data_IF_056176894706
#
_entry.id   IF_056176894706
#
_cell.length_a   1.000
_cell.length_b   1.000
_cell.length_c   1.000
_cell.angle_alpha   90.00
_cell.angle_beta   90.00
_cell.angle_gamma   90.00
#
_symmetry.space_group_name_H-M   'P 1'
#
loop_
_entity.id
_entity.type
_entity.pdbx_description
1 polymer ?
#
# COMPACT_ATOMS: atom_id res chain seq x y z
N UNK A 1 4.14 -25.13 -21.11
CA UNK A 1 3.44 -25.26 -21.37
C UNK A 1 2.69 -23.97 -21.46
N UNK A 2 1.99 -23.19 -22.39
CA UNK A 2 2.03 -21.37 -22.71
C UNK A 2 0.64 -21.24 -21.57
N UNK A 3 0.75 -20.50 -20.81
CA UNK A 3 0.14 -19.99 -19.99
C UNK A 3 -1.22 -18.70 -20.64
N UNK A 4 -1.54 -19.39 -21.63
CA UNK A 4 -2.80 -19.01 -22.43
C UNK A 4 -3.45 -18.46 -21.23
N UNK A 5 -3.68 -16.94 -21.19
CA UNK A 5 -5.35 -16.50 -21.32
C UNK A 5 -6.03 -16.73 -19.92
N UNK A 6 -5.56 -16.24 -18.51
CA UNK A 6 -6.60 -15.95 -18.02
C UNK A 6 -5.94 -14.93 -16.91
N UNK A 7 -6.87 -13.69 -17.10
CA UNK A 7 -6.34 -12.45 -16.61
C UNK A 7 -6.30 -12.32 -14.93
N UNK A 8 -6.22 -13.48 -14.61
CA UNK A 8 -5.51 -13.38 -12.77
C UNK A 8 -4.74 -12.04 -12.91
N UNK A 9 -5.20 -11.41 -12.30
CA UNK A 9 -4.18 -10.01 -11.92
C UNK A 9 -2.47 -9.74 -11.29
N UNK A 10 -1.88 -9.47 -12.54
CA UNK A 10 -0.35 -9.98 -12.03
C UNK A 10 0.16 -9.96 -11.06
N UNK A 11 -0.43 -9.59 -9.80
CA UNK A 11 0.04 -9.07 -8.61
C UNK A 11 1.01 -9.94 -7.99
N UNK A 12 2.34 -9.75 -7.51
CA UNK A 12 2.73 -10.27 -6.19
C UNK A 12 3.36 -9.61 -5.03
N UNK A 13 3.84 -10.54 -4.06
CA UNK A 13 4.25 -10.24 -2.67
C UNK A 13 5.56 -11.10 -2.28
N UNK A 14 6.09 -10.30 -0.91
CA UNK A 14 6.61 -11.51 0.17
C UNK A 14 6.66 -10.98 1.27
N UNK A 15 6.91 -11.88 2.29
CA UNK A 15 7.66 -11.33 3.31
C UNK A 15 8.50 -10.84 3.43
N UNK A 16 8.47 -10.07 4.42
CA UNK A 16 10.08 -8.84 4.98
C UNK A 16 9.72 -8.98 6.24
N UNK A 17 11.30 -8.69 7.37
CA UNK A 17 10.89 -9.16 8.32
C UNK A 17 10.21 -7.69 9.51
N UNK A 18 9.74 -7.10 9.26
CA UNK A 18 8.57 -6.20 9.60
C UNK A 18 8.42 -4.82 8.45
N UNK A 19 7.10 -4.14 8.99
CA UNK A 19 6.03 -3.24 8.18
C UNK A 19 6.98 -1.94 7.88
N UNK A 20 8.27 -2.18 8.70
CA UNK A 20 9.15 -0.27 8.08
C UNK A 20 9.61 -0.90 7.43
N UNK A 21 10.24 -1.99 7.20
CA UNK A 21 11.31 -2.24 6.31
C UNK A 21 10.14 -2.40 4.61
N UNK A 22 9.09 -3.14 4.77
CA UNK A 22 7.60 -3.26 4.01
C UNK A 22 7.82 -1.85 3.44
N UNK A 23 7.22 -0.68 3.92
CA UNK A 23 7.31 0.58 3.70
C UNK A 23 8.68 1.54 2.86
N UNK A 24 9.80 0.98 3.77
CA UNK A 24 10.98 1.75 3.15
C UNK A 24 11.37 0.74 1.63
N UNK A 25 10.72 -0.50 1.38
CA UNK A 25 10.75 -1.23 0.31
C UNK A 25 9.87 -0.78 -0.90
N UNK A 26 8.38 -0.17 -0.38
CA UNK A 26 7.56 0.63 -1.65
C UNK A 26 7.99 2.03 -1.81
N UNK A 27 8.79 2.67 -1.21
CA UNK A 27 9.08 3.80 -1.18
C UNK A 27 10.31 3.31 -2.17
N UNK A 28 11.07 2.38 -1.89
CA UNK A 28 12.31 1.93 -3.06
C UNK A 28 11.60 1.60 -4.34
N UNK A 29 10.53 0.97 -4.95
CA UNK A 29 9.96 0.72 -5.71
C UNK A 29 9.47 2.59 -6.12
N UNK A 30 8.74 2.97 -6.01
CA UNK A 30 8.13 4.15 -6.27
C UNK A 30 9.43 5.08 -6.59
N UNK A 31 10.53 5.45 -5.66
CA UNK A 31 11.96 6.10 -6.11
C UNK A 31 12.77 5.73 -7.60
N UNK A 32 12.64 4.35 -8.04
CA UNK A 32 12.98 3.84 -8.81
C UNK A 32 12.27 3.94 -9.89
N UNK A 33 11.13 3.68 -9.66
CA UNK A 33 10.26 3.91 -11.40
C UNK A 33 9.49 5.02 -11.25
N UNK A 34 9.72 5.73 -10.64
CA UNK A 34 9.83 7.53 -10.85
C UNK A 34 11.09 7.48 -11.86
N UNK A 35 12.65 7.33 -11.52
CA UNK A 35 13.71 7.23 -12.90
C UNK A 35 13.42 7.10 -14.14
N UNK A 36 12.71 5.93 -14.08
CA UNK A 36 12.95 5.12 -15.27
C UNK A 36 12.79 5.90 -16.31
N UNK A 37 11.47 6.66 -17.03
CA UNK A 37 11.54 7.18 -17.85
C UNK A 37 12.69 8.36 -18.41
N UNK A 38 13.32 9.24 -17.30
CA UNK A 38 14.58 9.82 -18.00
C UNK A 38 15.82 8.79 -18.09
N UNK A 39 15.57 7.59 -17.21
CA UNK A 39 16.91 7.19 -17.65
C UNK A 39 16.59 5.98 -19.09
N UNK A 40 15.46 6.08 -19.68
CA UNK A 40 15.03 5.41 -20.87
C UNK A 40 15.55 6.69 -22.05
N UNK A 41 15.18 7.96 -21.42
CA UNK A 41 15.70 9.33 -22.17
C UNK A 41 17.33 9.41 -22.71
N UNK A 42 18.17 9.08 -21.49
CA UNK A 42 19.04 8.52 -21.69
C UNK A 42 19.60 7.60 -22.08
N UNK A 43 19.30 6.23 -22.23
CA UNK A 43 19.97 5.25 -23.03
C UNK A 43 19.10 4.63 -24.17
N UNK A 44 17.69 4.93 -24.37
CA UNK A 44 16.92 5.02 -25.49
C UNK A 44 16.10 5.75 -25.78
N UNK A 45 16.50 6.89 -26.03
CA UNK A 45 15.43 8.43 -26.18
C UNK A 45 14.35 8.28 -27.59
N UNK A 46 14.83 7.45 -28.30
CA UNK A 46 13.75 7.20 -29.22
C UNK A 46 12.11 6.56 -28.76
N UNK A 47 12.78 5.49 -27.39
CA UNK A 47 11.07 5.14 -26.99
C UNK A 47 10.35 6.26 -26.20
N UNK A 48 11.08 6.83 -25.64
CA UNK A 48 9.93 8.02 -25.39
C UNK A 48 10.16 9.71 -26.18
N UNK A 49 10.50 9.35 -27.38
CA UNK A 49 10.35 10.41 -28.16
C UNK A 49 9.14 11.36 -28.54
N UNK A 50 9.43 12.73 -28.03
CA UNK A 50 8.43 13.46 -28.11
C UNK A 50 7.77 14.02 -27.05
N UNK A 51 8.28 13.50 -25.97
CA UNK A 51 7.86 14.05 -24.10
C UNK A 51 8.69 14.53 -24.05
N UNK A 52 7.83 15.91 -23.23
CA UNK A 52 8.80 16.32 -22.26
C UNK A 52 9.12 16.01 -21.09
N UNK A 53 10.45 16.60 -19.79
CA UNK A 53 10.42 16.65 -19.02
C UNK A 53 9.61 15.97 -18.07
N UNK A 54 8.47 16.73 -17.88
CA UNK A 54 7.14 17.04 -17.08
C UNK A 54 6.26 16.04 -17.17
N UNK A 55 5.87 15.49 -19.03
CA UNK A 55 5.15 14.28 -19.12
C UNK A 55 5.94 12.83 -18.69
N UNK A 56 7.13 13.04 -18.71
CA UNK A 56 7.88 11.68 -18.33
C UNK A 56 7.93 12.11 -17.11
N UNK A 57 8.05 12.90 -16.23
CA UNK A 57 7.95 12.93 -14.77
C UNK A 57 5.91 12.60 -14.51
N UNK A 58 5.54 12.41 -15.09
CA UNK A 58 4.23 12.03 -14.79
C UNK A 58 3.11 10.88 -15.94
N UNK A 59 4.33 10.08 -16.07
CA UNK A 59 3.68 8.73 -16.53
C UNK A 59 3.15 8.09 -15.50
N UNK A 60 2.52 7.07 -16.16
CA UNK A 60 1.45 5.94 -15.26
C UNK A 60 2.13 4.97 -15.13
N UNK A 61 2.50 4.12 -13.89
CA UNK A 61 3.52 2.93 -13.44
C UNK A 61 3.10 2.43 -14.46
N UNK A 62 2.08 1.76 -15.13
CA UNK A 62 1.59 0.95 -16.09
C UNK A 62 2.40 0.81 -17.84
N UNK A 63 2.27 2.78 -17.51
CA UNK A 63 3.12 3.13 -18.69
C UNK A 63 3.96 2.53 -18.94
N UNK A 64 4.69 3.36 -17.93
CA UNK A 64 6.28 2.75 -17.65
C UNK A 64 6.65 1.19 -17.82
N UNK A 65 5.99 0.38 -17.15
CA UNK A 65 6.01 -0.70 -17.21
C UNK A 65 5.71 -1.15 -18.60
N UNK A 66 5.48 -1.21 -19.39
CA UNK A 66 4.91 -1.33 -20.68
C UNK A 66 5.71 -1.01 -21.88
N UNK A 67 6.59 0.45 -21.69
CA UNK A 67 8.18 0.96 -22.19
C UNK A 67 8.98 0.01 -21.52
N UNK A 68 9.51 -0.32 -20.73
CA UNK A 68 10.18 -1.40 -20.25
C UNK A 68 10.46 -2.23 -20.87
N UNK A 69 9.50 -3.56 -20.90
CA UNK A 69 9.32 -4.64 -21.85
C UNK A 69 8.95 -4.55 -23.18
N UNK A 70 9.34 -3.38 -23.77
CA UNK A 70 9.39 -3.50 -25.08
C UNK A 70 10.61 -3.01 -25.42
N UNK A 71 11.51 -2.88 -25.04
CA UNK A 71 13.17 -2.86 -24.78
C UNK A 71 13.74 -3.71 -23.64
N UNK A 72 13.26 -5.67 -24.09
CA UNK A 72 14.14 -6.20 -22.39
C UNK A 72 15.70 -6.32 -22.53
N UNK A 73 16.36 -6.08 -23.60
CA UNK A 73 17.50 -6.12 -24.21
C UNK A 73 18.53 -4.63 -23.25
N UNK A 74 17.66 -3.78 -23.42
CA UNK A 74 18.06 -2.37 -22.33
C UNK A 74 17.93 -2.51 -20.81
N UNK A 75 16.98 -3.26 -20.82
CA UNK A 75 16.90 -3.09 -18.88
C UNK A 75 17.84 -2.84 -17.78
N UNK A 76 18.63 -3.59 -18.16
CA UNK A 76 19.86 -3.56 -17.16
C UNK A 76 20.73 -2.43 -17.82
N UNK A 77 21.15 -1.64 -18.75
CA UNK A 77 21.27 -0.29 -18.86
C UNK A 77 20.08 0.63 -18.50
N UNK A 78 19.07 0.34 -19.08
CA UNK A 78 18.40 1.93 -18.23
C UNK A 78 18.38 1.58 -16.31
N UNK A 79 18.23 0.59 -15.91
CA UNK A 79 17.77 0.44 -14.48
C UNK A 79 19.86 1.08 -14.09
N UNK A 80 20.75 0.84 -14.85
CA UNK A 80 21.84 1.65 -14.55
C UNK A 80 22.09 2.87 -14.12
N UNK A 81 21.03 3.87 -15.41
CA UNK A 81 20.92 5.06 -15.29
C UNK A 81 19.68 5.16 -14.10
N UNK A 82 19.14 4.70 -13.63
CA UNK A 82 17.75 5.11 -13.00
C UNK A 82 18.21 6.00 -11.68
N UNK A 83 17.10 5.98 -10.28
CA UNK A 83 17.99 6.48 -9.36
C UNK A 83 19.07 5.39 -8.64
N UNK A 84 19.13 3.95 -8.95
CA UNK A 84 20.00 3.12 -8.39
C UNK A 84 21.30 3.59 -8.68
N UNK A 85 21.68 4.89 -9.75
CA UNK A 85 22.98 5.01 -9.80
C UNK A 85 23.31 6.39 -8.44
N UNK A 86 21.94 6.73 -7.78
CA UNK A 86 22.30 7.96 -6.78
C UNK A 86 22.48 9.16 -7.69
N UNK A 87 21.74 9.63 -8.58
CA UNK A 87 21.65 10.88 -9.37
C UNK A 87 20.58 10.93 -9.71
N UNK A 88 20.46 12.65 -8.75
CA UNK A 88 19.37 13.59 -9.08
C UNK A 88 18.10 13.03 -8.47
N UNK A 89 17.95 12.51 -6.84
CA UNK A 89 16.92 11.88 -6.25
C UNK A 89 15.85 12.90 -5.56
N UNK A 90 16.49 14.10 -5.85
CA UNK A 90 16.05 15.76 -4.93
C UNK A 90 14.88 15.94 -6.11
N UNK A 91 15.24 15.52 -7.58
CA UNK A 91 14.02 15.90 -8.39
C UNK A 91 13.08 15.34 -9.07
N UNK A 92 13.04 13.53 -8.31
CA UNK A 92 11.57 12.92 -8.27
C UNK A 92 10.46 13.03 -7.99
N UNK A 93 10.33 14.19 -6.90
CA UNK A 93 9.29 14.83 -6.30
C UNK A 93 9.14 14.59 -4.90
N UNK A 94 8.11 15.01 -4.42
CA UNK A 94 7.61 14.93 -3.70
C UNK A 94 7.01 13.97 -3.06
N UNK A 95 7.04 13.13 -1.49
CA UNK A 95 6.62 12.00 -0.49
C UNK A 95 5.25 12.47 0.35
N UNK A 96 3.84 12.41 0.04
CA UNK A 96 3.13 13.00 0.71
C UNK A 96 2.42 11.85 1.68
N UNK A 97 2.38 12.39 3.06
CA UNK A 97 1.83 11.62 4.13
C UNK A 97 0.63 12.01 4.65
N UNK A 98 -0.08 11.21 5.68
CA UNK A 98 -0.91 11.41 6.54
C UNK A 98 -0.36 12.17 7.59
N UNK A 99 -0.86 13.68 8.15
CA UNK A 99 0.43 13.78 9.44
C UNK A 99 0.47 13.14 10.24
N UNK A 100 -0.44 12.62 10.81
CA UNK A 100 -0.67 11.41 11.69
C UNK A 100 0.32 10.15 10.98
N UNK A 101 1.22 10.12 10.23
CA UNK A 101 1.92 8.91 9.50
C UNK A 101 2.31 7.96 10.75
N UNK A 102 3.09 6.72 10.61
CA UNK A 102 4.20 6.01 11.16
C UNK A 102 5.18 6.64 11.06
N UNK A 103 6.23 7.28 12.23
CA UNK A 103 7.58 7.37 12.14
C UNK A 103 8.79 6.91 10.91
N UNK A 104 8.00 5.89 10.36
CA UNK A 104 8.75 4.84 9.65
C UNK A 104 9.06 5.57 8.62
N UNK A 105 8.30 6.79 8.11
CA UNK A 105 7.80 7.20 6.69
C UNK A 105 9.33 8.12 6.45
N UNK A 106 9.42 8.99 7.81
CA UNK A 106 10.65 9.80 7.62
C UNK A 106 12.03 9.04 7.62
N UNK A 107 11.80 8.28 8.30
CA UNK A 107 13.44 7.20 8.83
C UNK A 107 13.92 6.67 7.20
N UNK A 108 12.29 6.17 6.29
CA UNK A 108 12.29 5.38 5.17
C UNK A 108 13.03 6.70 4.02
N UNK A 109 12.65 7.61 4.01
CA UNK A 109 13.05 8.89 3.08
C UNK A 109 14.45 9.64 3.61
N UNK A 110 14.61 9.12 4.69
CA UNK A 110 16.53 9.28 4.82
C UNK A 110 17.34 8.40 4.23
N UNK A 111 16.82 7.26 4.49
CA UNK A 111 17.11 6.03 4.15
C UNK A 111 18.03 5.97 2.45
N UNK A 112 16.57 6.10 2.03
CA UNK A 112 16.66 5.86 0.98
C UNK A 112 17.32 7.27 -0.03
N UNK A 113 17.58 8.21 0.39
CA UNK A 113 18.36 9.62 -0.07
C UNK A 113 17.67 10.36 -0.92
N UNK A 114 16.50 10.39 -0.01
CA UNK A 114 15.40 11.71 -1.38
C UNK A 114 15.67 12.95 0.03
N UNK A 115 15.62 12.61 1.33
CA UNK A 115 15.92 13.12 2.37
C UNK A 115 14.44 13.79 3.19
N UNK A 116 14.65 14.32 4.25
CA UNK A 116 13.28 14.84 4.64
C UNK A 116 12.83 15.86 4.17
N UNK A 117 12.91 16.67 3.66
CA UNK A 117 12.56 17.96 2.91
C UNK A 117 11.76 17.03 2.02
N UNK A 118 11.58 16.26 1.02
CA UNK A 118 10.93 15.62 0.66
C UNK A 118 9.55 14.96 0.97
N UNK A 119 9.42 15.11 2.30
CA UNK A 119 8.30 14.25 2.83
C UNK A 119 7.74 15.56 3.36
N UNK A 120 6.33 15.48 2.71
CA UNK A 120 5.09 16.53 3.05
C UNK A 120 4.05 15.69 3.99
N UNK A 121 3.83 16.19 5.16
CA UNK A 121 2.40 15.88 5.97
C UNK A 121 1.79 16.58 5.28
N UNK A 122 -0.03 15.65 4.69
CA UNK A 122 -1.22 16.06 4.52
C UNK A 122 -2.07 16.40 5.70
N UNK A 123 -2.45 17.25 6.16
CA UNK A 123 -3.34 17.46 6.97
C UNK A 123 -4.67 16.26 7.19
N UNK A 124 -5.07 15.98 8.65
CA UNK A 124 -5.90 15.08 8.05
C UNK A 124 -7.04 15.65 8.97
N UNK A 125 -8.69 15.47 8.80
CA UNK A 125 -9.92 16.08 9.17
C UNK A 125 -10.22 15.72 10.55
N UNK A 126 -11.35 15.87 11.21
CA UNK A 126 -11.61 15.77 12.24
C UNK A 126 -12.08 13.97 12.70
N UNK A 127 -11.84 12.89 11.88
CA UNK A 127 -12.15 11.60 11.94
C UNK A 127 -10.70 10.88 11.76
N UNK A 128 -9.85 11.94 11.80
CA UNK A 128 -8.16 11.86 11.49
C UNK A 128 -7.83 10.89 10.58
N UNK A 129 -8.59 11.35 9.21
CA UNK A 129 -8.25 10.52 7.97
C UNK A 129 -7.80 11.63 7.52
N UNK A 130 -7.23 11.59 5.96
CA UNK A 130 -6.17 12.21 5.18
C UNK A 130 -7.49 13.20 4.60
N UNK A 131 -7.14 14.48 4.78
CA UNK A 131 -7.96 15.52 3.51
C UNK A 131 -7.69 15.79 2.67
N UNK A 132 -9.03 15.32 1.88
CA UNK A 132 -8.30 14.96 0.34
C UNK A 132 -8.42 16.55 -0.51
N UNK A 133 -9.08 17.56 0.39
CA UNK A 133 -9.29 18.95 -0.61
C UNK A 133 -7.54 19.27 -0.27
N UNK A 134 -7.26 19.31 0.81
CA UNK A 134 -5.76 20.00 1.39
C UNK A 134 -4.57 18.69 0.45
N UNK A 135 -5.30 17.60 0.53
CA UNK A 135 -3.99 16.75 -0.63
C UNK A 135 -4.09 17.12 -2.20
N UNK A 136 -5.46 17.56 -2.43
CA UNK A 136 -5.45 17.86 -3.74
C UNK A 136 -4.83 19.69 -3.98
N UNK A 137 -5.06 20.34 -3.18
CA UNK A 137 -4.14 21.57 -3.00
C UNK A 137 -2.88 21.60 -3.00
N UNK A 138 -1.95 20.61 -2.29
CA UNK A 138 -0.50 20.50 -2.37
C UNK A 138 -0.47 20.08 -3.29
N UNK A 139 -0.63 19.45 -4.53
CA UNK A 139 -0.62 18.48 -5.50
C UNK A 139 -0.36 19.47 -6.72
N UNK A 140 -1.10 20.44 -6.09
CA UNK A 140 -1.62 21.26 -7.28
C UNK A 140 -0.78 22.92 -7.55
N UNK A 141 -0.52 22.74 -5.94
CA UNK A 141 0.21 23.41 -5.87
C UNK A 141 2.15 23.19 -6.26
N UNK A 142 2.30 22.46 -6.15
CA UNK A 142 3.75 21.61 -6.61
C UNK A 142 3.69 21.59 -8.05
N UNK A 143 2.50 20.95 -8.75
CA UNK A 143 2.68 21.01 -10.05
C UNK A 143 2.68 22.20 -10.84
N UNK A 144 1.98 23.45 -10.16
CA UNK A 144 2.53 24.54 -11.16
C UNK A 144 3.50 25.29 -11.08
N UNK A 145 4.35 24.77 -9.99
CA UNK A 145 5.62 25.15 -9.74
C UNK A 145 6.76 23.79 -10.71
N UNK A 146 6.51 23.13 -11.67
CA UNK A 146 6.39 22.06 -11.90
C UNK A 146 7.56 20.96 -10.95
N UNK A 147 7.03 20.56 -9.80
CA UNK A 147 7.73 19.99 -8.56
C UNK A 147 7.10 18.28 -8.76
N UNK A 148 7.44 17.45 -9.53
CA UNK A 148 6.60 16.35 -9.36
C UNK A 148 6.22 15.60 -7.96
N UNK A 149 4.98 14.85 -8.01
CA UNK A 149 5.01 14.37 -6.82
C UNK A 149 5.43 12.85 -6.69
N UNK A 150 6.47 12.53 -6.17
CA UNK A 150 6.81 11.01 -6.29
C UNK A 150 5.69 9.93 -5.84
N UNK A 151 4.95 10.04 -5.17
CA UNK A 151 4.03 9.60 -4.48
C UNK A 151 3.20 10.09 -3.36
N UNK A 152 2.02 8.92 -3.31
CA UNK A 152 1.27 9.66 -2.15
C UNK A 152 0.78 8.39 -1.06
N UNK A 153 0.63 8.35 0.47
CA UNK A 153 0.56 7.32 1.51
C UNK A 153 -0.82 7.42 1.84
N UNK A 154 -1.15 6.50 1.72
CA UNK A 154 -2.88 6.38 2.62
C UNK A 154 -2.77 5.21 3.12
N UNK A 155 -3.45 5.30 4.39
CA UNK A 155 -3.30 4.78 5.50
C UNK A 155 -4.24 4.44 5.85
N UNK A 156 -4.43 2.42 5.98
CA UNK A 156 -5.20 1.51 6.11
C UNK A 156 -5.48 1.25 7.68
N UNK A 157 -5.98 1.48 8.84
CA UNK A 157 -5.62 2.01 10.40
C UNK A 157 -4.58 2.42 10.99
N UNK A 158 -4.74 3.89 11.39
CA UNK A 158 -4.09 4.63 12.10
C UNK A 158 -3.30 4.18 13.19
N UNK A 159 -2.10 4.08 13.61
CA UNK A 159 -1.44 3.69 14.66
C UNK A 159 -2.30 3.54 15.86
N UNK A 160 -3.06 5.29 16.30
CA UNK A 160 -3.68 5.37 17.37
C UNK A 160 -5.00 5.70 17.60
N UNK A 161 -5.77 5.88 16.04
CA UNK A 161 -6.81 5.66 16.18
C UNK A 161 -7.58 4.92 15.03
N UNK A 162 -7.22 4.07 14.71
CA UNK A 162 -6.97 2.79 13.52
C UNK A 162 -8.15 3.52 12.20
N UNK A 163 -7.88 5.10 12.37
CA UNK A 163 -8.69 5.25 11.20
C UNK A 163 -8.29 4.67 9.44
N UNK A 164 -9.14 4.66 8.85
CA UNK A 164 -8.70 4.43 7.29
C UNK A 164 -8.46 5.68 6.43
N UNK A 165 -7.93 6.44 6.00
CA UNK A 165 -7.95 7.17 4.64
C UNK A 165 -9.09 6.39 4.09
N UNK A 166 -9.64 8.14 2.86
CA UNK A 166 -10.37 7.14 2.04
C UNK A 166 -9.24 6.82 0.61
N UNK A 167 -9.00 6.07 0.68
CA UNK A 167 -8.42 5.32 -0.60
C UNK A 167 -9.35 5.01 -2.38
N UNK A 168 -10.25 5.35 -1.90
CA UNK A 168 -11.19 5.58 -3.28
C UNK A 168 -10.92 7.18 -3.56
N UNK A 169 -11.27 7.95 -2.80
CA UNK A 169 -11.08 9.33 -2.98
C UNK A 169 -9.83 9.99 -3.52
N UNK A 170 -8.45 9.04 -2.83
CA UNK A 170 -7.29 9.36 -3.71
C UNK A 170 -6.92 8.83 -4.81
N UNK A 171 -7.73 7.41 -5.22
CA UNK A 171 -7.71 6.78 -6.88
C UNK A 171 -8.39 7.98 -7.31
N UNK A 172 -9.41 8.51 -7.02
CA UNK A 172 -10.39 9.68 -8.01
C UNK A 172 -9.85 10.84 -7.90
N UNK A 173 -8.98 11.00 -7.43
CA UNK A 173 -8.14 12.62 -7.08
C UNK A 173 -6.95 12.08 -8.63
N UNK A 174 -6.51 11.06 -8.39
CA UNK A 174 -5.58 10.57 -9.19
C UNK A 174 -5.78 10.72 -10.46
N UNK A 175 -7.08 10.03 -11.11
CA UNK A 175 -7.90 10.11 -12.25
C UNK A 175 -8.30 11.20 -12.56
N UNK A 176 -8.57 12.06 -11.89
CA UNK A 176 -8.94 13.75 -12.18
C UNK A 176 -7.47 14.38 -12.47
N UNK A 177 -6.44 14.48 -12.13
CA UNK A 177 -5.53 15.03 -11.36
C UNK A 177 -4.32 14.15 -13.43
N UNK A 178 -4.95 13.00 -13.79
CA UNK A 178 -4.17 12.33 -14.87
C UNK A 178 -4.74 13.30 -16.24
N UNK A 179 -5.84 13.55 -16.42
CA UNK A 179 -6.59 14.67 -17.30
C UNK A 179 -5.69 16.27 -17.39
N UNK A 180 -4.83 16.43 -16.15
CA UNK A 180 -3.80 17.70 -16.06
C UNK A 180 -2.69 17.34 -16.60
N UNK A 181 -2.08 16.12 -16.72
CA UNK A 181 -1.12 15.74 -16.51
C UNK A 181 -0.06 15.51 -15.65
N UNK A 182 -0.94 14.87 -14.71
CA UNK A 182 -0.44 14.90 -12.99
C UNK A 182 -0.52 13.55 -12.54
N UNK A 183 0.71 12.60 -12.46
CA UNK A 183 0.41 11.12 -11.72
C UNK A 183 1.04 11.16 -10.85
N UNK A 184 0.54 10.57 -9.76
CA UNK A 184 1.61 9.66 -8.20
C UNK A 184 1.02 8.41 -8.56
N UNK A 185 2.46 7.77 -7.91
CA UNK A 185 2.12 6.38 -6.74
C UNK A 185 1.58 6.51 -5.79
N UNK A 186 0.70 5.73 -5.95
CA UNK A 186 0.33 5.25 -4.39
C UNK A 186 0.64 4.28 -3.73
N UNK A 187 1.15 4.15 -2.49
CA UNK A 187 1.31 3.02 -1.37
C UNK A 187 0.26 3.08 -0.60
N UNK A 188 -0.47 2.07 -0.19
CA UNK A 188 -1.35 2.04 1.21
C UNK A 188 -0.63 0.90 2.16
N UNK A 189 -0.40 1.94 3.33
CA UNK A 189 0.27 1.79 4.53
C UNK A 189 -1.04 0.91 5.04
N UNK A 190 -1.74 -0.37 5.32
CA UNK A 190 -2.26 -1.19 5.89
C UNK A 190 -1.39 -1.89 6.57
N UNK A 191 -0.28 -1.45 7.15
CA UNK A 191 0.07 -2.59 8.14
C UNK A 191 -0.78 -3.04 9.20
N UNK A 192 -1.44 -2.05 9.61
CA UNK A 192 -2.27 -3.31 10.61
C UNK A 192 -3.75 -3.25 10.28
N UNK A 193 -4.29 -2.63 9.51
CA UNK A 193 -5.75 -2.94 8.64
C UNK A 193 -5.78 -4.02 7.60
N UNK A 194 -4.98 -4.28 7.00
CA UNK A 194 -4.46 -5.26 5.92
C UNK A 194 -5.55 -6.50 5.98
N UNK A 195 -5.34 -7.21 6.72
CA UNK A 195 -5.59 -8.37 7.33
C UNK A 195 -7.58 -8.11 7.44
N UNK A 196 -7.84 -6.96 7.90
CA UNK A 196 -9.49 -6.13 7.67
C UNK A 196 -10.04 -6.48 6.65
N UNK A 197 -9.37 -6.34 5.25
CA UNK A 197 -9.63 -6.50 3.72
C UNK A 197 -10.33 -7.76 4.02
N UNK A 198 -10.18 -9.24 4.68
CA UNK A 198 -10.55 -10.42 4.46
C UNK A 198 -12.42 -10.27 4.56
N UNK A 199 -12.43 -9.47 5.70
CA UNK A 199 -14.28 -9.48 6.09
C UNK A 199 -14.86 -9.03 4.42
N UNK A 200 -14.12 -8.45 3.47
CA UNK A 200 -15.01 -7.71 2.13
C UNK A 200 -14.81 -9.17 1.18
N UNK A 201 -14.02 -10.18 1.51
CA UNK A 201 -14.24 -10.97 0.14
C UNK A 201 -14.68 -12.36 0.73
N UNK A 202 -15.70 -12.63 -0.50
CA UNK A 202 -16.55 -13.99 -0.29
C UNK A 202 -15.34 -15.68 0.09
N UNK A 203 -16.60 -16.28 -0.42
CA UNK A 203 -15.61 -17.81 -0.01
C UNK A 203 -14.53 -17.88 -1.32
N UNK A 204 -14.81 -17.74 -2.69
CA UNK A 204 -14.10 -17.43 -3.89
C UNK A 204 -13.62 -15.93 -4.16
N UNK A 205 -13.04 -15.20 -3.01
CA UNK A 205 -12.43 -14.35 -3.15
C UNK A 205 -12.68 -13.07 -4.15
N UNK A 206 -14.33 -12.84 -4.62
CA UNK A 206 -15.02 -11.82 -4.92
C UNK A 206 -14.71 -10.86 -3.85
N UNK A 207 -14.78 -9.47 -4.13
CA UNK A 207 -14.97 -8.85 -3.26
C UNK A 207 -16.66 -8.41 -3.11
N UNK A 208 -17.31 -8.51 -1.89
CA UNK A 208 -18.55 -7.98 -1.89
C UNK A 208 -18.86 -7.34 -1.68
N UNK A 209 -20.48 -6.79 -2.45
CA UNK A 209 -21.09 -5.65 -2.68
C UNK A 209 -21.56 -4.89 -1.18
N UNK A 210 -21.34 -3.64 -1.23
CA UNK A 210 -22.00 -3.40 0.75
C UNK A 210 -23.08 -3.66 0.73
N UNK A 211 -24.60 -3.36 -0.22
CA UNK A 211 -25.48 -4.24 -0.04
C UNK A 211 -25.80 -5.48 0.53
N UNK A 212 -25.10 -6.38 0.13
CA UNK A 212 -25.32 -7.88 0.71
C UNK A 212 -24.09 -8.15 2.22
N UNK A 213 -23.20 -7.27 2.29
CA UNK A 213 -22.11 -7.39 2.92
C UNK A 213 -22.64 -7.76 4.46
N UNK A 214 -23.68 -7.18 5.59
CA UNK A 214 -24.09 -7.50 6.36
C UNK A 214 -24.72 -9.04 6.41
N UNK A 215 -25.35 -8.98 5.34
CA UNK A 215 -26.44 -10.92 5.39
C UNK A 215 -25.09 -11.72 4.46
N UNK A 216 -24.14 -11.77 4.09
CA UNK A 216 -23.08 -12.45 4.16
C UNK A 216 -22.25 -12.83 5.62
N UNK A 217 -21.66 -11.58 5.82
CA UNK A 217 -21.35 -11.61 7.28
C UNK A 217 -22.07 -12.34 8.44
N UNK A 218 -23.40 -12.08 8.64
CA UNK A 218 -24.19 -13.03 9.07
C UNK A 218 -24.33 -14.25 8.72
N UNK A 219 -24.48 -14.91 7.51
CA UNK A 219 -24.16 -16.02 7.00
C UNK A 219 -23.42 -17.20 7.39
N UNK A 220 -21.83 -16.32 7.28
CA UNK A 220 -20.32 -16.82 7.78
C UNK A 220 -20.01 -16.67 9.06
N UNK A 221 -21.31 -16.20 9.97
CA UNK A 221 -21.12 -15.60 11.25
C UNK A 221 -20.00 -15.42 11.45
N UNK A 222 -19.56 -14.09 11.04
CA UNK A 222 -18.54 -13.27 10.55
C UNK A 222 -18.34 -12.07 12.12
N UNK A 223 -20.15 -11.83 12.32
CA UNK A 223 -20.12 -11.13 13.73
C UNK A 223 -21.34 -11.67 13.79
N UNK A 224 -21.52 -11.53 15.32
CA UNK A 224 -22.52 -12.70 16.02
C UNK A 224 -24.18 -11.76 16.19
N UNK A 225 -24.30 -10.63 15.66
CA UNK A 225 -25.62 -9.63 15.21
C UNK A 225 -25.49 -9.14 14.37
N UNK A 226 -27.11 -9.59 13.74
CA UNK A 226 -26.85 -8.70 12.52
C UNK A 226 -27.07 -7.30 12.47
N UNK A 227 -26.62 -6.79 12.50
CA UNK A 227 -26.34 -5.03 12.57
C UNK A 227 -24.94 -4.73 11.48
N UNK A 228 -25.58 -3.70 11.15
CA UNK A 228 -24.39 -2.55 10.56
C UNK A 228 -23.09 -2.13 11.26
N UNK A 229 -21.93 -2.91 10.93
CA UNK A 229 -20.59 -3.10 12.14
C UNK A 229 -19.51 -2.04 11.16
N UNK A 230 -20.16 -2.23 9.50
CA UNK A 230 -18.60 -0.93 8.41
C UNK A 230 -19.65 -0.29 7.80
N UNK A 231 -19.10 0.74 7.72
CA UNK A 231 -19.31 1.67 7.23
C UNK A 231 -18.80 2.52 5.74
N UNK A 232 -20.20 2.83 4.67
CA UNK A 232 -20.04 3.01 3.46
C UNK A 232 -18.63 3.21 3.22
N UNK A 233 -17.80 4.28 3.59
CA UNK A 233 -16.75 4.90 2.81
C UNK A 233 -15.59 3.84 3.66
N UNK A 234 -15.71 3.21 4.51
CA UNK A 234 -14.64 2.29 4.88
C UNK A 234 -14.67 0.84 3.81
N UNK A 235 -15.84 0.49 3.58
CA UNK A 235 -15.85 -0.66 2.25
C UNK A 235 -15.54 -0.12 1.29
N UNK A 236 -15.77 1.13 0.41
CA UNK A 236 -15.29 1.95 -0.41
C UNK A 236 -13.94 1.77 -0.74
N UNK A 237 -12.69 2.59 0.46
CA UNK A 237 -11.78 2.57 0.91
C UNK A 237 -11.06 0.77 0.53
N UNK A 238 -11.20 0.31 1.27
CA UNK A 238 -10.75 -1.58 0.87
C UNK A 238 -10.99 -1.51 -0.39
N UNK A 239 -11.80 -1.61 -0.75
CA UNK A 239 -12.22 -1.61 -2.44
C UNK A 239 -11.02 -1.53 -3.08
N UNK A 240 -10.88 0.09 -3.28
CA UNK A 240 -9.57 1.04 -3.74
C UNK A 240 -8.56 0.34 -3.48
N UNK A 241 -8.26 -0.09 -2.71
CA UNK A 241 -6.91 -1.17 -2.22
C UNK A 241 -6.06 -1.23 -3.55
N UNK A 242 -6.82 -2.14 -4.31
CA UNK A 242 -6.40 -3.15 -5.76
C UNK A 242 -6.05 -1.63 -6.61
N UNK A 243 -6.38 -0.76 -6.23
CA UNK A 243 -5.57 0.06 -7.76
C UNK A 243 -3.83 1.14 -6.82
N UNK A 244 -3.73 0.30 -5.83
CA UNK A 244 -2.36 1.16 -4.98
C UNK A 244 -1.65 0.41 -5.57
N UNK A 245 -0.31 0.73 -6.47
CA UNK A 245 1.08 0.30 -6.85
C UNK A 245 1.40 -0.76 -5.48
N UNK A 246 1.28 -0.40 -4.31
CA UNK A 246 1.99 -1.38 -3.57
C UNK A 246 1.30 -0.76 -2.47
N UNK A 247 1.75 -2.16 -1.37
CA UNK A 247 0.19 -2.10 -0.32
C UNK A 247 1.25 -2.94 1.38
N UNK A 248 1.86 -2.08 2.13
CA UNK A 248 2.28 -2.56 3.33
C UNK A 248 1.26 -3.75 4.48
N UNK A 249 1.26 -5.18 4.47
CA UNK A 249 0.53 -5.50 5.39
C UNK A 249 1.19 -6.10 6.38
N UNK A 250 0.80 -6.41 7.86
CA UNK A 250 1.83 -7.21 9.00
C UNK A 250 1.38 -8.49 9.57
N UNK A 251 1.98 -9.37 8.86
CA UNK A 251 1.76 -10.45 9.74
C UNK A 251 1.04 -10.49 11.39
N UNK A 252 2.30 -10.23 11.60
CA UNK A 252 2.85 -9.93 13.33
C UNK A 252 1.94 -9.01 14.16
N UNK A 253 0.93 -8.27 13.19
CA UNK A 253 -0.15 -7.51 13.42
C UNK A 253 -1.21 -7.63 13.72
N UNK A 254 -2.86 -7.37 12.94
CA UNK A 254 -3.74 -8.02 12.86
C UNK A 254 -3.67 -9.53 12.23
N UNK A 255 -2.71 -10.39 11.53
CA UNK A 255 -2.42 -11.78 10.92
C UNK A 255 -2.27 -12.21 12.00
N UNK A 256 -1.92 -12.43 13.77
CA UNK A 256 -1.94 -12.96 14.58
C UNK A 256 -0.77 -13.92 14.63
N UNK A 257 0.63 -13.32 13.63
CA UNK A 257 1.54 -14.39 13.31
C UNK A 257 2.67 -14.12 14.50
N UNK A 258 3.49 -15.09 15.06
CA UNK A 258 4.42 -14.17 15.87
C UNK A 258 5.51 -12.97 15.46
N UNK A 259 5.59 -12.10 16.02
CA UNK A 259 7.24 -11.44 15.68
C UNK A 259 8.44 -12.33 15.22
N UNK A 260 9.22 -12.32 14.11
CA UNK A 260 8.87 -10.93 13.12
C UNK A 260 7.99 -11.33 12.09
N UNK A 261 7.48 -10.67 11.13
CA UNK A 261 6.70 -10.98 10.24
C UNK A 261 5.81 -9.92 9.69
N UNK A 262 6.67 -9.07 8.91
CA UNK A 262 6.21 -7.95 7.81
C UNK A 262 5.81 -8.99 6.40
N UNK A 263 4.81 -7.71 5.59
CA UNK A 263 4.94 -8.06 4.43
C UNK A 263 4.57 -7.03 3.40
N UNK A 264 5.39 -7.02 2.00
CA UNK A 264 4.74 -6.16 1.21
C UNK A 264 4.14 -6.81 -0.57
N UNK A 265 2.94 -5.77 -1.04
CA UNK A 265 2.43 -6.63 -2.22
C UNK A 265 2.49 -5.64 -3.01
N UNK A 266 3.10 -5.98 -4.18
CA UNK A 266 2.95 -5.27 -5.44
C UNK A 266 1.73 -5.44 -6.63
N UNK A 267 1.14 -4.38 -7.33
CA UNK A 267 0.01 -4.12 -7.74
C UNK A 267 0.48 -5.59 -8.98
N UNK A 268 1.78 -5.29 -9.85
CA UNK A 268 2.56 -5.58 -11.00
C UNK A 268 3.41 -6.44 -10.39
N UNK A 269 3.57 -8.08 -11.14
CA UNK A 269 5.09 -9.10 -10.94
C UNK A 269 6.38 -7.96 -11.74
N UNK A 270 6.16 -7.52 -12.68
CA UNK A 270 7.11 -6.44 -13.32
C UNK A 270 7.79 -5.54 -12.42
N UNK A 271 7.36 -4.95 -11.64
CA UNK A 271 7.63 -4.30 -10.72
C UNK A 271 8.74 -4.43 -9.80
N UNK A 272 8.94 -5.70 -9.98
CA UNK A 272 10.26 -6.12 -8.90
C UNK A 272 11.14 -6.43 -9.73
N UNK A 273 10.91 -6.42 -11.22
CA UNK A 273 12.06 -6.27 -12.15
C UNK A 273 13.03 -4.72 -12.31
N UNK A 274 12.58 -3.56 -11.51
CA UNK A 274 13.31 -2.50 -11.00
C UNK A 274 14.03 -2.37 -9.70
N UNK A 275 13.81 -3.31 -9.02
CA UNK A 275 14.39 -3.01 -7.54
C UNK A 275 15.30 -3.94 -7.97
N UNK A 276 15.50 -5.36 -9.12
CA UNK A 276 16.14 -6.68 -8.82
C UNK A 276 17.64 -6.14 -8.90
N UNK A 277 18.31 -7.62 -8.53
CA UNK A 277 20.03 -7.59 -8.70
C UNK A 277 20.24 -8.80 -8.70
N UNK A 278 21.11 -9.28 -10.11
CA UNK A 278 21.43 -10.52 -10.65
C UNK A 278 22.53 -11.02 -10.46
N UNK A 279 23.10 -11.70 -9.20
CA UNK A 279 24.56 -12.17 -8.94
C UNK A 279 24.82 -12.93 -10.38
N UNK A 280 25.88 -12.82 -11.47
CA UNK A 280 26.35 -13.47 -12.28
C UNK A 280 27.11 -14.63 -12.05
N UNK A 281 26.88 -14.97 -10.67
CA UNK A 281 28.20 -16.23 -10.46
C UNK A 281 27.06 -17.09 -9.69
N UNK A 282 25.97 -16.49 -9.48
CA UNK A 282 25.26 -18.01 -8.81
C UNK A 282 24.12 -18.94 -9.57
N UNK A 283 23.73 -17.77 -10.09
CA UNK A 283 22.60 -18.77 -11.34
C UNK A 283 22.38 -18.69 -12.84
N UNK A 284 21.81 -19.48 -13.58
CA UNK A 284 21.64 -19.36 -14.74
C UNK A 284 20.20 -18.77 -14.70
N UNK A 285 20.48 -18.08 -16.41
CA UNK A 285 19.37 -17.01 -16.56
C UNK A 285 18.18 -18.46 -17.39
N UNK A 286 17.33 -18.68 -15.93
CA UNK A 286 16.11 -19.21 -16.31
C UNK A 286 15.87 -20.62 -15.19
N UNK A 287 16.18 -20.14 -13.70
CA UNK A 287 15.81 -20.50 -12.68
C UNK A 287 14.28 -19.95 -12.17
N UNK A 288 13.45 -21.11 -12.36
CA UNK A 288 12.22 -20.32 -11.59
C UNK A 288 12.24 -20.13 -9.81
N UNK A 289 11.07 -19.53 -9.17
CA UNK A 289 10.83 -19.15 -7.97
C UNK A 289 10.99 -20.69 -7.56
N UNK A 290 11.68 -21.18 -6.90
CA UNK A 290 12.68 -20.34 -5.09
C UNK A 290 13.60 -19.53 -5.01
N UNK A 291 14.81 -20.10 -6.30
CA UNK A 291 16.05 -19.84 -6.52
C UNK A 291 16.50 -18.46 -6.45
N UNK A 292 15.23 -17.62 -6.90
CA UNK A 292 15.89 -16.07 -6.81
C UNK A 292 15.15 -15.23 -6.19
N UNK A 293 14.52 -15.26 -5.11
CA UNK A 293 13.93 -14.64 -4.23
C UNK A 293 14.27 -13.42 -3.21
N UNK A 294 15.92 -13.58 -3.01
CA UNK A 294 16.83 -12.93 -2.63
C UNK A 294 17.12 -11.43 -3.84
N UNK A 295 16.82 -12.18 -4.88
CA UNK A 295 17.34 -10.75 -6.26
C UNK A 295 15.85 -10.07 -5.93
N UNK A 296 15.01 -10.24 -5.72
CA UNK A 296 13.48 -9.42 -5.41
C UNK A 296 13.13 -8.35 -4.69
N UNK A 297 14.23 -8.21 -3.78
CA UNK A 297 13.94 -8.05 -2.23
C UNK A 297 14.57 -7.09 -1.64
N UNK A 298 14.83 -6.13 -0.78
CA UNK A 298 15.33 -5.24 -0.28
C UNK A 298 16.24 -5.98 0.78
N UNK A 299 15.78 -6.69 1.66
CA UNK A 299 16.77 -7.99 2.32
C UNK A 299 17.19 -9.00 2.08
N UNK A 300 17.72 -9.69 2.72
CA UNK A 300 19.12 -10.67 2.80
C UNK A 300 18.69 -11.97 2.85
N UNK A 301 19.30 -12.75 3.52
CA UNK A 301 18.97 -14.10 4.30
C UNK A 301 17.77 -13.56 5.44
N UNK A 302 16.56 -14.53 5.09
CA UNK A 302 15.30 -14.71 5.79
C UNK A 302 14.84 -16.55 5.83
N UNK A 303 14.41 -16.23 7.17
CA UNK A 303 14.02 -17.81 7.97
C UNK A 303 12.77 -18.01 6.96
N UNK A 304 12.98 -19.02 6.82
CA UNK A 304 12.07 -20.15 6.12
C UNK A 304 10.68 -20.26 6.55
N UNK A 305 11.09 -20.33 7.92
CA UNK A 305 10.50 -20.79 9.46
C UNK A 305 9.29 -19.68 9.65
N UNK A 306 9.90 -18.39 9.31
CA UNK A 306 8.50 -17.68 9.08
C UNK A 306 7.61 -17.73 8.07
N UNK A 307 8.39 -18.03 6.27
CA UNK A 307 7.21 -18.36 5.51
C UNK A 307 6.62 -19.27 6.37
N UNK A 308 6.55 -20.60 6.45
CA UNK A 308 5.79 -21.35 6.91
C UNK A 308 5.13 -21.52 8.16
N UNK A 309 5.48 -20.25 9.09
CA UNK A 309 4.41 -19.84 9.59
C UNK A 309 3.42 -19.03 9.52
N UNK A 310 3.11 -18.02 8.59
CA UNK A 310 2.39 -17.11 7.35
C UNK A 310 1.49 -18.25 7.22
N UNK A 311 2.22 -19.33 5.97
CA UNK A 311 1.59 -19.80 5.54
C UNK A 311 0.55 -21.03 6.41
N UNK A 312 0.92 -21.54 7.24
CA UNK A 312 0.02 -22.00 8.34
C UNK A 312 -1.01 -21.17 8.54
N UNK A 313 -0.76 -20.18 9.09
CA UNK A 313 -2.18 -19.13 9.56
C UNK A 313 -2.64 -18.70 8.30
N UNK A 314 -2.62 -18.96 7.30
CA UNK A 314 -3.15 -18.79 5.93
C UNK A 314 -4.10 -19.79 5.59
N UNK A 315 -3.52 -20.72 5.57
CA UNK A 315 -4.30 -22.26 5.05
C UNK A 315 -5.03 -22.57 6.48
N UNK A 316 -4.96 -22.20 7.24
CA UNK A 316 -5.86 -22.62 8.66
C UNK A 316 -7.10 -22.10 8.89
N UNK A 317 -6.62 -20.59 8.54
CA UNK A 317 -7.72 -19.11 7.84
C UNK A 317 -7.57 -18.82 6.62
N UNK A 318 -8.66 -19.09 5.87
CA UNK A 318 -8.66 -18.13 4.39
C UNK A 318 -8.65 -16.94 4.38
N UNK A 319 -8.23 -15.75 4.25
CA UNK A 319 -7.96 -14.81 3.63
C UNK A 319 -9.84 -13.69 3.31
N UNK A 320 -10.45 -14.33 3.62
CA UNK A 320 -12.11 -14.22 3.16
C UNK A 320 -12.90 -14.31 4.63
N UNK A 321 -14.07 -14.12 4.20
CA UNK A 321 -15.45 -14.50 5.35
C UNK A 321 -15.66 -15.80 6.09
N UNK A 322 -14.75 -16.97 5.39
CA UNK A 322 -14.85 -17.96 6.15
C UNK A 322 -13.78 -18.28 7.12
N UNK A 323 -12.24 -17.56 6.95
CA UNK A 323 -11.58 -17.92 7.69
C UNK A 323 -11.00 -16.67 8.70
N UNK A 324 -10.37 -15.61 8.00
CA UNK A 324 -9.64 -14.30 8.84
C UNK A 324 -10.85 -13.33 8.94
N UNK A 325 -11.62 -13.54 7.90
CA UNK A 325 -12.81 -12.32 7.86
C UNK A 325 -14.02 -12.70 9.51
N UNK A 326 -13.67 -14.08 9.80
CA UNK A 326 -14.36 -14.32 10.98
C UNK A 326 -13.60 -13.65 12.62
N UNK A 327 -12.15 -14.19 12.29
CA UNK A 327 -10.93 -13.31 13.13
C UNK A 327 -11.13 -11.90 13.55
N UNK A 328 -10.81 -11.15 12.63
CA UNK A 328 -10.97 -9.70 12.48
C UNK A 328 -12.91 -9.31 12.67
N UNK A 329 -13.51 -9.59 12.27
CA UNK A 329 -15.34 -9.61 12.88
C UNK A 329 -14.87 -9.52 14.05
N UNK A 330 -14.61 -10.62 15.20
CA UNK A 330 -14.96 -10.75 16.36
C UNK A 330 -14.25 -9.73 17.30
N UNK A 331 -13.18 -9.00 16.56
CA UNK A 331 -12.00 -7.89 17.05
C UNK A 331 -12.99 -7.00 16.66
N UNK A 332 -13.61 -6.61 15.68
CA UNK A 332 -14.49 -5.36 15.32
C UNK A 332 -16.03 -4.94 16.42
N UNK A 333 -16.18 -6.10 16.46
CA UNK A 333 -17.49 -6.84 17.20
C UNK A 333 -16.77 -6.27 18.93
N UNK A 334 -15.86 -6.74 19.07
CA UNK A 334 -15.31 -6.30 20.62
C UNK A 334 -15.34 -4.94 20.95
N UNK A 335 -14.64 -4.51 19.55
CA UNK A 335 -14.31 -2.78 19.34
C UNK A 335 -15.74 -2.22 19.92
N UNK A 336 -16.84 -2.50 18.97
CA UNK A 336 -18.01 -1.61 19.06
C UNK A 336 -18.53 -2.00 20.38
N UNK A 337 -18.57 -2.78 20.87
CA UNK A 337 -19.32 -3.31 22.31
C UNK A 337 -18.49 -2.43 22.95
N UNK A 338 -17.44 -2.19 23.22
CA UNK A 338 -16.16 -1.65 24.36
C UNK A 338 -16.65 -0.44 23.86
N UNK A 339 -17.14 0.24 22.94
CA UNK A 339 -17.11 1.71 22.73
C UNK A 339 -18.45 2.36 22.96
N UNK A 340 -19.89 1.05 22.93
CA UNK A 340 -21.01 1.49 23.34
C UNK A 340 -20.98 1.33 25.07
N UNK A 341 -19.92 0.73 25.29
CA UNK A 341 -19.94 0.38 26.69
C UNK A 341 -19.15 1.75 27.60
N UNK A 342 -18.38 2.79 26.65
CA UNK A 342 -17.65 3.42 27.14
C UNK A 342 -18.85 5.10 26.94
N UNK A 343 -19.57 4.88 26.23
CA UNK A 343 -20.66 6.08 26.02
C UNK A 343 -21.15 6.34 26.56
N UNK A 344 -21.62 5.87 27.43
CA UNK A 344 -22.73 5.67 28.26
C UNK A 344 -22.50 6.09 30.15
N UNK A 345 -21.12 5.97 29.82
CA UNK A 345 -20.22 4.98 31.46
C UNK A 345 -20.13 6.46 31.63
N UNK A 346 -21.11 6.78 32.99
CA UNK A 346 -20.66 7.89 34.05
C UNK A 346 -20.47 7.29 35.62
N UNK A 347 -19.71 8.32 35.97
CA UNK A 347 -19.21 8.38 37.50
C UNK A 347 -19.60 9.09 38.81
N UNK A 348 -19.90 8.77 39.56
CA UNK A 348 -19.99 9.55 40.99
C UNK A 348 -19.15 9.79 41.91
N UNK A 349 -18.11 10.60 41.63
CA UNK A 349 -17.03 10.67 42.92
C UNK A 349 -17.08 11.32 44.11
N UNK A 350 -18.25 11.36 44.97
CA UNK A 350 -17.91 12.36 46.24
C UNK A 350 -19.93 12.82 45.85
N UNK A 351 -20.09 14.03 45.77
CA UNK A 351 -20.85 14.78 45.78
C UNK A 351 -21.03 14.96 44.10
N UNK A 352 -20.40 15.15 42.95
CA UNK A 352 -20.24 15.68 41.69
C UNK A 352 -20.38 14.23 40.81
N UNK A 353 -21.48 14.47 39.59
CA UNK A 353 -21.41 13.55 38.63
C UNK A 353 -20.54 13.71 37.76
N UNK A 354 -19.86 12.90 36.89
CA UNK A 354 -18.98 12.98 35.72
C UNK A 354 -19.79 12.05 34.78
N UNK A 355 -20.55 12.49 33.29
CA UNK A 355 -20.23 12.00 32.52
C UNK A 355 -18.72 11.54 31.81
N UNK A 356 -18.70 10.62 31.29
CA UNK A 356 -17.79 10.08 29.35
C UNK A 356 -18.73 11.15 28.68
N UNK A 357 -17.92 12.01 27.83
CA UNK A 357 -18.28 13.01 26.72
C UNK A 357 -17.61 12.06 25.78
N UNK A 358 -17.82 10.89 25.04
CA UNK A 358 -17.23 10.04 24.11
C UNK A 358 -18.20 10.55 22.75
N UNK A 359 -17.51 11.58 22.20
CA UNK A 359 -18.54 12.26 20.70
C UNK A 359 -18.07 10.98 19.73
N UNK A 360 -18.92 10.82 18.72
CA UNK A 360 -18.55 10.43 17.28
C UNK A 360 -17.78 10.99 16.96
N UNK A 361 -16.95 10.74 16.10
CA UNK A 361 -16.86 11.24 14.43
C UNK A 361 -16.62 10.25 13.83
#
# INVERSE_FOLDING_TARGET
>A
TKLQNNELKRGWGHIVADGSLANLEGLWYARNIKSLPLAMKEVTPELVAGKSDWELMNLSTEEIMNLLDSVPEKIDEIKAHSARSGKHLEKLGKWLVPQTKHYSWLKAADIIGIGLDQVIPVPVDHNYRMDINELEKIVRGLAAEKTPILGVVGVVGSTEEGAIDGIDKIVALRRVLEKDGIYFYLHVDAAYGGYGRAIFLDEDNNFIPFEDLKDVHYKYNVFTENKDYILEEVHSAYKAIEEAESVTIDPHKMGYVPYSAGGIVIKDIRMRDVISYFATYVFEKGADIPALLGAYILEGSKAGATAASVWAAHHVLPLNVTGYGKLMGASIEGAHRFYNFLKDLSFKVGTKNRSSSITTH
#
